data_IF_320191517976
#
_entry.id   IF_320191517976
#
_cell.length_a   1.000
_cell.length_b   1.000
_cell.length_c   1.000
_cell.angle_alpha   90.00
_cell.angle_beta   90.00
_cell.angle_gamma   90.00
#
_symmetry.space_group_name_H-M   'P 1'
#
loop_
_entity.id
_entity.type
_entity.pdbx_description
1 polymer ?
#
# COMPACT_ATOMS: atom_id res chain seq x y z
N UNK A 1 -4.45 -17.32 7.22
CA UNK A 1 -3.85 -18.16 7.92
C UNK A 1 -3.92 -16.82 9.54
N UNK A 2 -4.20 -17.68 10.37
CA UNK A 2 -4.54 -16.99 11.73
C UNK A 2 -3.33 -16.88 12.83
N UNK A 3 -2.47 -15.52 12.20
CA UNK A 3 -1.39 -15.48 13.11
C UNK A 3 -2.00 -14.46 14.41
N UNK A 4 -2.09 -15.45 15.20
CA UNK A 4 -2.20 -15.09 16.52
C UNK A 4 -1.52 -13.66 16.86
N UNK A 5 -2.93 -12.46 17.17
CA UNK A 5 -1.92 -11.39 17.33
C UNK A 5 -1.18 -11.02 18.13
N UNK A 6 0.24 -11.09 18.07
CA UNK A 6 1.09 -10.14 19.00
C UNK A 6 0.51 -9.27 20.49
N UNK A 7 0.33 -9.74 21.32
CA UNK A 7 -0.12 -8.95 22.50
C UNK A 7 0.81 -7.50 22.32
N UNK A 8 0.61 -6.39 22.18
CA UNK A 8 1.26 -5.28 22.37
C UNK A 8 0.67 -4.51 23.79
N UNK A 9 1.94 -3.85 24.32
CA UNK A 9 1.87 -3.60 25.92
C UNK A 9 1.76 -2.13 25.44
N UNK A 10 1.22 -1.22 26.27
CA UNK A 10 0.87 0.48 25.96
C UNK A 10 1.42 0.69 25.74
N UNK A 11 2.83 0.34 26.10
CA UNK A 11 4.32 1.37 25.58
C UNK A 11 4.73 0.87 23.94
N UNK A 12 4.16 -0.07 23.48
CA UNK A 12 3.83 -0.09 21.81
C UNK A 12 2.57 0.53 21.29
N UNK A 13 1.70 0.63 21.93
CA UNK A 13 0.57 1.57 21.52
C UNK A 13 0.68 3.03 21.46
N UNK A 14 1.56 3.03 22.51
CA UNK A 14 1.52 4.71 22.18
C UNK A 14 3.15 5.03 21.54
N UNK A 15 4.00 4.13 21.49
CA UNK A 15 5.27 4.04 20.59
C UNK A 15 4.61 3.94 18.54
N UNK A 16 3.56 3.48 18.52
CA UNK A 16 3.00 2.86 17.41
C UNK A 16 2.05 4.52 16.96
N UNK A 17 1.39 5.18 17.91
CA UNK A 17 0.92 6.06 17.72
C UNK A 17 2.07 7.47 17.75
N UNK A 18 2.41 7.90 18.39
CA UNK A 18 3.98 8.59 18.11
C UNK A 18 4.26 8.36 17.29
N UNK A 19 4.81 7.03 16.34
CA UNK A 19 5.52 7.11 15.23
C UNK A 19 4.73 7.02 13.50
N UNK A 20 3.47 6.62 13.92
CA UNK A 20 2.86 6.28 12.61
C UNK A 20 2.24 7.24 11.78
N UNK A 21 2.93 8.53 12.23
CA UNK A 21 2.95 9.73 11.38
C UNK A 21 4.09 9.81 10.33
N UNK A 22 4.88 9.29 10.77
CA UNK A 22 6.57 9.20 10.30
C UNK A 22 7.44 9.54 11.17
N UNK A 23 8.46 9.58 11.35
CA UNK A 23 9.62 9.91 11.93
C UNK A 23 10.12 11.37 11.95
N UNK A 24 10.03 12.46 12.72
CA UNK A 24 10.79 13.78 12.91
C UNK A 24 11.43 13.81 11.84
N UNK A 25 12.04 14.53 10.97
CA UNK A 25 13.37 15.06 10.19
C UNK A 25 14.01 15.29 10.83
N UNK A 26 14.74 15.34 11.66
CA UNK A 26 15.48 15.74 12.64
C UNK A 26 16.68 15.14 12.99
N UNK A 27 18.02 15.64 13.16
CA UNK A 27 19.32 14.62 13.26
C UNK A 27 18.98 13.68 14.03
N UNK A 28 18.28 13.37 15.10
CA UNK A 28 18.16 12.04 16.03
C UNK A 28 16.72 11.86 16.33
N UNK A 29 15.91 11.70 15.13
CA UNK A 29 14.77 11.61 15.37
C UNK A 29 13.91 10.63 16.53
N UNK A 30 14.92 9.44 16.91
CA UNK A 30 14.82 8.51 17.99
C UNK A 30 14.48 9.13 19.11
N UNK A 31 15.46 10.39 19.38
CA UNK A 31 15.65 10.84 20.80
C UNK A 31 14.42 11.83 20.88
N UNK A 32 13.60 12.69 19.75
CA UNK A 32 12.68 13.10 19.89
C UNK A 32 11.54 12.61 20.25
N UNK A 33 11.47 11.17 20.05
CA UNK A 33 10.25 10.43 20.44
C UNK A 33 10.65 9.63 21.29
N UNK A 34 11.51 9.30 21.73
CA UNK A 34 11.72 9.23 23.25
C UNK A 34 11.21 10.04 24.43
N UNK A 35 11.63 11.58 23.76
CA UNK A 35 11.33 12.49 25.19
C UNK A 35 9.90 12.75 24.74
N UNK A 36 8.99 12.63 23.96
CA UNK A 36 7.82 12.58 24.22
C UNK A 36 7.04 11.24 24.97
N UNK A 37 7.88 9.59 24.96
CA UNK A 37 7.38 8.54 25.61
C UNK A 37 8.20 8.65 27.14
N UNK A 38 8.88 9.64 27.42
CA UNK A 38 9.44 9.09 29.09
C UNK A 38 10.39 8.30 28.93
N UNK A 39 11.31 8.12 27.71
CA UNK A 39 12.19 6.95 27.70
C UNK A 39 13.74 7.13 26.72
N UNK A 40 14.31 6.35 26.20
CA UNK A 40 15.15 6.73 25.72
C UNK A 40 15.23 6.77 24.28
N UNK A 41 16.47 6.79 23.16
CA UNK A 41 15.94 7.25 21.63
C UNK A 41 16.71 5.59 21.21
N UNK A 42 17.89 4.94 22.00
CA UNK A 42 17.65 3.76 22.07
C UNK A 42 16.93 2.69 22.79
N UNK A 43 15.99 2.86 23.62
CA UNK A 43 14.81 1.70 23.45
C UNK A 43 13.67 1.94 22.26
N UNK A 44 13.27 2.90 21.99
CA UNK A 44 12.48 3.53 21.00
C UNK A 44 12.81 2.87 19.61
N UNK A 45 14.64 2.85 19.49
CA UNK A 45 14.79 2.32 18.48
C UNK A 45 15.13 0.49 18.32
N UNK A 46 15.25 0.39 19.24
CA UNK A 46 15.12 -1.68 19.65
C UNK A 46 13.84 -1.71 19.48
N UNK A 47 13.11 -1.03 20.11
CA UNK A 47 11.62 -1.78 20.41
C UNK A 47 10.78 -1.53 18.77
N UNK A 48 10.99 -0.43 18.37
CA UNK A 48 10.58 -0.68 16.56
C UNK A 48 11.19 -1.73 15.87
N UNK A 49 12.45 -2.22 15.96
CA UNK A 49 12.72 -3.18 15.33
C UNK A 49 12.72 -4.69 16.06
N UNK A 50 12.21 -4.87 17.46
CA UNK A 50 11.69 -5.91 17.59
C UNK A 50 10.12 -6.46 17.07
N UNK A 51 9.24 -5.17 16.93
CA UNK A 51 7.84 -5.17 16.71
C UNK A 51 7.89 -5.25 14.96
N UNK A 52 9.05 -5.06 14.24
CA UNK A 52 9.58 -5.31 13.15
C UNK A 52 9.42 -6.51 12.68
N UNK A 53 10.32 -7.30 13.52
CA UNK A 53 10.53 -8.86 13.50
C UNK A 53 9.24 -9.88 13.69
N UNK A 54 8.78 -9.00 14.78
CA UNK A 54 7.24 -9.65 14.90
C UNK A 54 6.18 -9.59 14.40
N UNK A 55 6.67 -8.72 13.22
CA UNK A 55 5.79 -8.57 11.98
C UNK A 55 4.32 -7.58 12.07
N UNK A 56 4.48 -6.78 13.36
CA UNK A 56 3.52 -5.64 13.90
C UNK A 56 4.14 -4.67 13.26
N UNK A 57 5.14 -4.16 13.12
CA UNK A 57 5.48 -3.09 12.31
C UNK A 57 5.88 -3.80 10.84
N UNK A 58 5.54 -3.67 9.67
CA UNK A 58 5.74 -4.45 8.44
C UNK A 58 6.88 -3.89 7.87
N UNK A 59 7.32 -2.23 8.04
CA UNK A 59 8.43 -1.82 7.69
C UNK A 59 8.70 -0.65 8.50
N UNK A 60 10.00 -0.02 8.57
CA UNK A 60 10.66 1.50 8.53
C UNK A 60 10.81 1.72 7.31
N UNK A 61 10.22 2.81 6.34
CA UNK A 61 10.29 3.19 5.24
C UNK A 61 10.13 5.16 4.94
N UNK A 62 11.14 5.68 4.27
CA UNK A 62 10.70 6.54 3.49
C UNK A 62 9.35 6.87 2.88
N UNK A 63 8.18 7.66 2.54
CA UNK A 63 7.04 7.29 1.83
C UNK A 63 7.75 8.83 1.50
N UNK A 64 8.01 9.30 -0.21
CA UNK A 64 8.24 10.13 -0.74
C UNK A 64 7.14 10.75 -1.53
N UNK A 65 6.71 12.25 -1.75
CA UNK A 65 5.54 12.66 -2.49
C UNK A 65 6.17 12.33 -3.84
N UNK A 66 5.30 11.11 -4.50
CA UNK A 66 5.53 11.14 -5.63
C UNK A 66 4.88 11.84 -6.50
N UNK A 67 3.88 12.61 -6.50
CA UNK A 67 3.42 13.63 -7.19
C UNK A 67 4.85 15.10 -7.61
N UNK A 68 5.71 15.05 -6.43
CA UNK A 68 7.05 15.77 -6.51
C UNK A 68 7.99 14.97 -6.99
N UNK A 69 8.22 13.95 -7.30
CA UNK A 69 8.93 12.76 -8.22
C UNK A 69 8.58 12.60 -9.69
N UNK A 70 7.57 13.61 -10.06
CA UNK A 70 6.82 13.53 -11.53
C UNK A 70 5.56 12.44 -11.66
N UNK A 71 5.65 11.70 -10.75
CA UNK A 71 4.30 10.78 -11.22
C UNK A 71 3.42 11.47 -10.48
N UNK A 72 2.57 11.75 -11.87
CA UNK A 72 1.68 12.51 -12.10
C UNK A 72 0.07 12.00 -11.91
N UNK A 73 0.08 10.49 -13.09
CA UNK A 73 -0.60 9.76 -13.43
C UNK A 73 -0.87 8.68 -12.87
N UNK A 74 -2.05 8.58 -12.08
CA UNK A 74 -2.65 7.40 -11.20
C UNK A 74 -3.31 6.55 -11.62
N UNK A 75 -4.06 5.73 -11.78
CA UNK A 75 -5.30 5.17 -12.83
C UNK A 75 -5.48 3.64 -11.63
N UNK A 76 -6.51 3.73 -11.03
CA UNK A 76 -6.74 2.35 -10.94
C UNK A 76 -7.45 1.74 -11.89
N UNK A 77 -6.70 0.38 -11.96
CA UNK A 77 -6.73 -0.07 -13.21
C UNK A 77 -7.99 -1.37 -12.98
N UNK A 78 -9.07 -1.74 -13.35
CA UNK A 78 -9.78 -2.65 -12.98
C UNK A 78 -10.57 -3.97 -14.04
N UNK A 79 -10.44 -5.25 -13.76
CA UNK A 79 -10.73 -6.20 -14.79
C UNK A 79 -11.34 -7.48 -14.25
N UNK A 80 -12.32 -7.60 -15.42
CA UNK A 80 -13.14 -8.55 -15.36
C UNK A 80 -12.40 -10.17 -15.89
N UNK A 81 -11.95 -10.91 -14.92
CA UNK A 81 -10.92 -11.72 -15.22
C UNK A 81 -12.10 -12.75 -14.78
N UNK A 82 -11.36 -14.20 -15.24
CA UNK A 82 -12.27 -15.67 -15.20
C UNK A 82 -11.86 -16.04 -13.69
N UNK A 83 -12.83 -16.39 -13.01
CA UNK A 83 -12.89 -16.37 -11.35
C UNK A 83 -12.32 -17.64 -11.34
N UNK A 84 -12.02 -18.64 -11.76
CA UNK A 84 -10.88 -19.68 -11.60
C UNK A 84 -9.41 -19.25 -11.97
N UNK A 85 -8.84 -18.84 -13.00
CA UNK A 85 -7.60 -17.85 -12.73
C UNK A 85 -7.12 -16.68 -12.00
N UNK A 86 -8.24 -15.89 -11.65
CA UNK A 86 -8.24 -14.48 -10.83
C UNK A 86 -6.73 -14.67 -9.77
N UNK A 87 -7.04 -15.19 -9.43
CA UNK A 87 -5.74 -15.65 -8.43
C UNK A 87 -4.33 -15.86 -8.97
N UNK A 88 -4.08 -16.67 -9.56
CA UNK A 88 -3.20 -16.54 -10.35
C UNK A 88 -2.43 -15.78 -10.88
N UNK A 89 -3.79 -14.93 -12.01
CA UNK A 89 -3.17 -13.93 -12.97
C UNK A 89 -3.12 -12.99 -11.69
N UNK A 90 -3.62 -12.62 -10.82
CA UNK A 90 -3.27 -11.33 -9.68
C UNK A 90 -1.94 -11.51 -9.71
N UNK A 91 -1.39 -12.45 -9.10
CA UNK A 91 -0.26 -12.66 -9.28
C UNK A 91 1.07 -12.39 -9.65
N UNK A 92 0.80 -12.49 -10.95
CA UNK A 92 1.58 -12.55 -12.07
C UNK A 92 1.17 -10.76 -12.25
N UNK A 93 0.03 -10.10 -12.09
CA UNK A 93 -0.12 -8.45 -12.50
C UNK A 93 0.46 -8.11 -11.05
N UNK A 94 0.72 -9.00 -9.87
CA UNK A 94 1.52 -7.73 -9.18
C UNK A 94 2.64 -7.97 -9.12
N UNK A 95 3.23 -8.93 -9.66
CA UNK A 95 4.57 -8.76 -9.94
C UNK A 95 5.35 -7.80 -11.43
N UNK A 96 4.47 -7.27 -11.91
CA UNK A 96 4.60 -6.31 -13.25
C UNK A 96 5.29 -5.40 -12.70
N UNK A 97 5.80 -4.61 -13.11
CA UNK A 97 6.63 -3.40 -13.13
C UNK A 97 5.65 -2.47 -13.45
N UNK A 98 5.89 -1.30 -12.42
CA UNK A 98 4.80 0.15 -12.23
C UNK A 98 3.66 -0.35 -11.85
N UNK A 99 3.16 -1.59 -11.43
CA UNK A 99 2.15 -1.91 -10.19
C UNK A 99 2.44 -1.81 -8.57
N UNK A 100 2.12 -1.16 -8.12
CA UNK A 100 2.17 -0.92 -6.78
C UNK A 100 1.11 -1.55 -5.71
N UNK A 101 0.01 -1.99 -6.08
CA UNK A 101 -0.88 -2.56 -5.51
C UNK A 101 -1.73 -3.32 -6.42
N UNK A 102 -2.03 -4.52 -5.82
CA UNK A 102 -2.97 -5.74 -6.97
C UNK A 102 -4.03 -6.72 -5.83
N UNK A 103 -5.12 -6.60 -6.02
CA UNK A 103 -6.12 -6.72 -5.20
C UNK A 103 -7.21 -7.89 -5.90
N UNK A 104 -8.02 -8.96 -5.37
CA UNK A 104 -8.91 -9.31 -6.12
C UNK A 104 -9.92 -8.80 -5.08
N UNK A 105 -11.28 -8.25 -5.83
CA UNK A 105 -12.18 -8.31 -4.72
C UNK A 105 -13.64 -8.33 -5.09
N UNK A 106 -14.70 -9.70 -4.24
CA UNK A 106 -16.24 -9.62 -4.94
C UNK A 106 -16.44 -8.55 -6.31
N UNK A 107 -17.17 -9.37 -7.27
CA UNK A 107 -18.44 -8.50 -8.16
C UNK A 107 -19.59 -8.16 -7.39
N UNK A 108 -20.55 -7.10 -7.63
CA UNK A 108 -21.09 -6.35 -7.54
C UNK A 108 -22.36 -6.90 -8.89
N UNK A 109 -22.46 -7.46 -9.11
CA UNK A 109 -23.54 -7.74 -10.73
C UNK A 109 -25.17 -7.28 -10.36
N UNK A 110 -25.30 -6.88 -11.76
CA UNK A 110 -24.92 -6.50 -12.87
C UNK A 110 -23.55 -5.01 -12.87
N UNK A 111 -23.99 -4.32 -11.79
CA UNK A 111 -23.26 -2.66 -12.15
C UNK A 111 -22.04 -2.44 -12.27
N UNK A 112 -21.27 -3.99 -11.21
CA UNK A 112 -20.09 -3.76 -11.46
C UNK A 112 -19.03 -5.31 -11.77
N UNK A 113 -18.33 -5.34 -13.19
CA UNK A 113 -18.15 -7.02 -13.03
C UNK A 113 -16.86 -6.99 -12.70
N UNK A 114 -16.38 -6.00 -12.15
CA UNK A 114 -14.80 -6.23 -11.67
C UNK A 114 -14.08 -7.29 -10.98
N UNK A 115 -13.40 -8.04 -11.00
CA UNK A 115 -12.92 -8.86 -9.35
C UNK A 115 -11.26 -8.65 -9.77
N UNK A 116 -10.44 -8.05 -10.25
CA UNK A 116 -9.20 -7.78 -10.15
C UNK A 116 -9.39 -6.38 -10.55
N UNK A 117 -8.11 -5.60 -9.42
CA UNK A 117 -7.80 -4.27 -9.24
C UNK A 117 -6.46 -4.20 -9.21
N UNK A 118 -5.49 -3.34 -10.26
CA UNK A 118 -4.43 -3.22 -10.11
C UNK A 118 -3.87 -1.71 -10.03
N UNK A 119 -3.40 -0.88 -9.36
CA UNK A 119 -2.84 0.76 -9.30
C UNK A 119 -1.30 0.67 -10.08
N UNK A 120 -1.70 1.76 -10.85
CA UNK A 120 -1.06 2.03 -11.80
C UNK A 120 -0.22 3.32 -11.81
N UNK A 121 1.21 3.38 -12.14
CA UNK A 121 1.38 4.39 -11.81
C UNK A 121 2.41 5.52 -13.37
N UNK A 122 2.76 6.38 -13.33
CA UNK A 122 3.62 7.12 -14.68
C UNK A 122 3.76 8.30 -14.44
N UNK A 123 4.38 9.13 -15.31
CA UNK A 123 4.48 10.67 -15.31
C UNK A 123 3.86 10.90 -16.05
N UNK A 124 3.15 10.28 -17.10
CA UNK A 124 2.14 10.65 -17.69
C UNK A 124 0.61 9.52 -18.24
N UNK A 125 -0.52 10.01 -18.94
CA UNK A 125 -1.14 8.92 -18.70
C UNK A 125 -1.15 7.90 -19.78
N UNK A 126 -0.07 8.52 -20.56
CA UNK A 126 0.23 7.33 -21.95
C UNK A 126 1.12 6.63 -21.45
N UNK A 127 1.49 6.78 -20.68
CA UNK A 127 2.65 5.28 -19.59
C UNK A 127 1.77 4.78 -18.80
N UNK A 128 0.82 5.04 -18.17
CA UNK A 128 -0.49 4.23 -17.12
C UNK A 128 -0.78 3.72 -18.46
N UNK A 129 -1.43 3.68 -19.45
CA UNK A 129 -1.89 3.56 -20.25
C UNK A 129 -1.12 1.91 -21.28
N UNK A 130 0.10 2.52 -21.44
CA UNK A 130 1.06 1.19 -21.76
C UNK A 130 1.45 0.36 -21.00
N UNK A 131 1.15 1.04 -19.60
CA UNK A 131 1.28 -0.33 -18.57
C UNK A 131 -0.11 -1.15 -18.60
N UNK A 132 -0.90 -0.47 -18.81
CA UNK A 132 -2.92 -1.30 -18.87
C UNK A 132 -2.31 -2.22 -20.18
N UNK A 133 -2.01 -2.11 -21.09
CA UNK A 133 -1.85 -3.09 -21.85
C UNK A 133 -1.01 -4.03 -21.87
N UNK A 134 0.68 -3.97 -21.04
CA UNK A 134 1.19 -4.80 -20.51
C UNK A 134 0.20 -5.55 -19.96
N UNK A 135 -0.76 -5.43 -18.51
CA UNK A 135 -1.25 -6.02 -18.24
C UNK A 135 -2.93 -7.21 -18.70
N UNK A 136 -3.30 -6.52 -19.61
CA UNK A 136 -4.12 -7.17 -20.56
C UNK A 136 -3.49 -8.06 -21.23
N UNK A 137 -2.46 -7.92 -22.12
CA UNK A 137 -1.69 -8.67 -22.51
C UNK A 137 -1.27 -10.24 -21.47
N UNK A 138 -0.86 -9.97 -20.69
CA UNK A 138 -0.79 -11.01 -19.63
C UNK A 138 -2.39 -11.46 -19.27
N UNK A 139 -3.16 -10.89 -19.18
CA UNK A 139 -4.34 -11.83 -18.73
C UNK A 139 -4.99 -12.40 -20.01
N UNK A 140 -4.43 -11.92 -21.05
CA UNK A 140 -5.14 -12.48 -22.62
C UNK A 140 -6.67 -12.77 -22.39
N UNK A 141 -6.85 -14.34 -22.66
CA UNK A 141 -8.43 -14.50 -23.03
C UNK A 141 -9.49 -14.70 -21.65
N UNK A 142 -8.47 -15.11 -20.70
CA UNK A 142 -9.05 -14.66 -19.27
C UNK A 142 -9.84 -13.56 -18.55
N UNK A 143 -9.24 -12.22 -19.36
CA UNK A 143 -9.90 -11.01 -19.41
C UNK A 143 -11.28 -10.62 -20.12
N UNK A 144 -12.62 -10.67 -19.27
CA UNK A 144 -13.73 -9.95 -20.42
C UNK A 144 -13.62 -8.80 -20.59
N UNK A 145 -13.56 -7.81 -19.85
CA UNK A 145 -13.29 -6.34 -19.52
C UNK A 145 -12.43 -5.65 -19.01
N UNK A 146 -12.07 -4.58 -19.20
CA UNK A 146 -11.68 -3.77 -18.08
C UNK A 146 -11.89 -2.35 -18.49
N UNK A 147 -11.33 -1.42 -17.54
CA UNK A 147 -11.22 -0.20 -17.20
C UNK A 147 -10.32 0.80 -16.68
N UNK A 148 -10.35 1.99 -16.61
CA UNK A 148 -9.26 2.96 -15.50
C UNK A 148 -9.62 4.30 -15.16
N UNK A 149 -9.39 4.16 -13.63
CA UNK A 149 -10.29 4.98 -13.43
C UNK A 149 -8.62 6.11 -12.43
N UNK A 150 -9.16 7.02 -13.36
CA UNK A 150 -8.39 8.10 -12.72
C UNK A 150 -8.46 8.84 -11.70
N UNK A 151 -7.40 9.53 -10.65
CA UNK A 151 -7.95 10.23 -9.71
C UNK A 151 -7.57 11.69 -9.82
N UNK A 152 -9.18 12.16 -9.44
CA UNK A 152 -9.05 13.77 -10.16
C UNK A 152 -8.80 14.59 -8.85
N UNK A 153 -8.72 14.54 -7.97
CA UNK A 153 -8.90 15.09 -6.59
C UNK A 153 -8.40 14.19 -5.47
N UNK A 154 -7.64 14.46 -4.76
CA UNK A 154 -7.31 14.18 -3.04
C UNK A 154 -8.02 14.59 -2.53
N UNK A 155 -8.64 13.10 -1.67
CA UNK A 155 -9.84 14.14 -0.45
C UNK A 155 -9.41 13.63 1.13
N UNK A 156 -8.63 12.70 0.87
CA UNK A 156 -7.88 11.93 1.83
C UNK A 156 -6.36 10.75 1.40
N UNK A 157 -5.21 10.89 1.84
CA UNK A 157 -4.12 10.08 1.64
C UNK A 157 -2.91 9.76 2.91
N UNK A 158 -3.67 9.05 3.76
CA UNK A 158 -3.31 8.08 5.21
C UNK A 158 -3.67 6.79 5.53
N UNK A 159 -2.70 5.96 6.12
CA UNK A 159 -3.07 4.95 6.40
C UNK A 159 -3.97 5.04 7.52
N UNK A 160 -4.37 3.41 7.71
CA UNK A 160 -4.97 3.05 9.17
C UNK A 160 -4.36 3.96 10.14
N UNK A 161 -5.19 4.83 11.26
CA UNK A 161 -4.43 4.88 12.74
C UNK A 161 -4.74 4.28 13.79
N UNK A 162 -3.94 4.22 14.78
CA UNK A 162 -4.41 3.22 15.92
C UNK A 162 -4.29 4.84 17.02
N UNK A 163 -5.71 4.65 17.81
CA UNK A 163 -5.76 5.91 18.60
C UNK A 163 -5.71 5.02 20.12
N UNK A 164 -4.82 6.04 20.57
CA UNK A 164 -3.85 6.06 22.05
C UNK A 164 -4.83 5.89 23.02
#
# INVERSE_FOLDING_TARGET
>A
MNQAGATLTDFDRELIAATQAGLPLVPRPYDSVAALLGTTGERVRQRLAELQQAGVVRRVAAVPNHYRLGYVANGMSVWDVDDARVDELGEQVGQLPGVSHCYRRPRDLPLWPYNLFAMLHGATREEVEAKRADVAALLGSACRGNDILYSTRILKKTGMRLHA
#
